data_IF_161797922235
#
_entry.id   IF_161797922235
#
_cell.length_a   1.000
_cell.length_b   1.000
_cell.length_c   1.000
_cell.angle_alpha   90.00
_cell.angle_beta   90.00
_cell.angle_gamma   90.00
#
_symmetry.space_group_name_H-M   'P 1'
#
loop_
_entity.id
_entity.type
_entity.pdbx_description
1 polymer ?
#
# COMPACT_ATOMS: atom_id res chain seq x y z
N UNK A 1 0.93 -14.44 7.66
CA UNK A 1 1.46 -13.22 7.33
C UNK A 1 0.75 -12.14 6.93
N UNK A 2 1.66 -11.63 6.62
CA UNK A 2 1.10 -9.85 6.15
C UNK A 2 0.20 -9.97 4.95
N UNK A 3 0.33 -11.03 4.01
CA UNK A 3 0.02 -10.53 2.54
C UNK A 3 -0.77 -11.49 2.70
N UNK A 4 -0.79 -13.08 3.75
CA UNK A 4 -2.49 -13.61 3.42
C UNK A 4 -3.47 -12.63 4.28
N UNK A 5 -3.20 -11.44 5.50
CA UNK A 5 -4.00 -10.94 5.75
C UNK A 5 -4.63 -9.77 4.91
N UNK A 6 -3.82 -9.30 4.02
CA UNK A 6 -3.88 -8.18 2.92
C UNK A 6 -5.16 -9.48 2.18
N UNK A 7 -4.90 -10.46 1.93
CA UNK A 7 -5.80 -11.07 0.38
C UNK A 7 -6.95 -11.40 1.38
N UNK A 8 -7.56 -11.47 2.63
CA UNK A 8 -8.34 -12.12 3.45
C UNK A 8 -9.63 -10.87 3.46
N UNK A 9 -8.87 -9.44 3.80
CA UNK A 9 -9.44 -8.11 4.20
C UNK A 9 -10.03 -8.07 2.50
N UNK A 10 -9.04 -7.76 1.25
CA UNK A 10 -9.62 -7.97 -0.24
C UNK A 10 -10.80 -9.02 -0.46
N UNK A 11 -10.85 -9.66 0.34
CA UNK A 11 -12.26 -10.37 -0.01
C UNK A 11 -13.18 -10.12 0.13
N UNK A 12 -13.28 -8.89 1.05
CA UNK A 12 -14.74 -8.15 1.65
C UNK A 12 -14.85 -7.38 0.56
N UNK A 13 -16.62 -7.90 0.01
CA UNK A 13 -16.87 -7.09 -1.41
C UNK A 13 -16.83 -5.61 -1.25
N UNK A 14 -16.91 -4.81 -0.01
CA UNK A 14 -16.95 -3.43 -0.28
C UNK A 14 -15.54 -2.63 -0.02
N UNK A 15 -14.60 -3.07 -0.14
CA UNK A 15 -13.33 -3.38 -0.14
C UNK A 15 -12.60 -3.02 -1.08
N UNK A 16 -12.15 -2.06 -1.45
CA UNK A 16 -11.92 -1.26 -2.68
C UNK A 16 -9.85 -1.15 -2.70
N UNK A 17 -9.78 -0.89 -1.57
CA UNK A 17 -8.00 -0.84 -1.83
C UNK A 17 -7.64 -0.71 -0.50
N UNK A 18 -6.53 -1.73 0.03
CA UNK A 18 -5.77 -1.76 1.55
C UNK A 18 -4.16 -1.99 1.32
N UNK A 19 -4.05 -1.24 2.34
CA UNK A 19 -2.36 -1.16 2.35
C UNK A 19 -2.14 -1.66 3.97
N UNK A 20 -0.85 -2.15 3.95
CA UNK A 20 0.06 -2.52 5.09
C UNK A 20 1.35 -2.15 5.35
N UNK A 21 1.52 -1.63 6.36
CA UNK A 21 3.06 -0.86 6.68
C UNK A 21 3.57 -2.22 7.80
N UNK A 22 4.76 -2.23 7.44
CA UNK A 22 5.89 -2.89 8.70
C UNK A 22 7.09 -2.64 8.54
N UNK A 23 7.65 -2.58 9.64
CA UNK A 23 9.21 -2.16 9.81
C UNK A 23 10.09 -3.19 9.01
N UNK A 24 11.29 -3.00 8.40
CA UNK A 24 11.96 -4.17 8.06
C UNK A 24 13.58 -3.43 7.29
N UNK A 25 14.30 -4.16 8.83
CA UNK A 25 15.97 -3.58 8.96
C UNK A 25 15.96 -1.65 8.44
N UNK A 26 15.17 -0.82 8.98
CA UNK A 26 15.25 0.42 9.73
C UNK A 26 14.48 1.28 8.16
N UNK A 27 13.71 0.26 7.56
CA UNK A 27 13.05 1.11 6.91
C UNK A 27 11.10 0.66 6.88
N UNK A 28 10.45 1.19 6.95
CA UNK A 28 8.97 0.98 6.29
C UNK A 28 8.39 0.66 5.03
N UNK A 29 8.40 -0.44 5.35
CA UNK A 29 7.93 -1.71 3.47
C UNK A 29 6.33 -1.20 3.57
N UNK A 30 5.83 -1.08 2.40
CA UNK A 30 4.47 -0.80 2.87
C UNK A 30 4.03 -2.15 1.06
N UNK A 31 3.02 -2.55 1.64
CA UNK A 31 2.33 -3.29 0.45
C UNK A 31 0.92 -3.34 0.30
N UNK A 32 0.64 -2.88 -0.74
CA UNK A 32 -0.64 -2.51 -1.36
C UNK A 32 -1.45 -3.15 -2.32
N UNK A 33 -2.64 -3.26 -2.19
CA UNK A 33 -3.49 -4.33 -3.04
C UNK A 33 -4.57 -3.21 -3.33
N UNK A 34 -5.38 -4.09 -4.30
CA UNK A 34 -6.74 -3.19 -4.82
C UNK A 34 -7.65 -4.33 -5.67
N UNK A 35 -8.69 -3.56 -6.36
CA UNK A 35 -9.69 -4.48 -6.61
C UNK A 35 -10.21 -3.42 -8.37
N UNK A 36 -10.60 -4.60 -8.99
CA UNK A 36 -11.01 -3.43 -10.36
C UNK A 36 -9.87 -2.35 -10.59
N UNK A 37 -10.27 -1.42 -11.22
CA UNK A 37 -9.77 -0.28 -12.42
C UNK A 37 -8.75 0.89 -11.30
N UNK A 38 -8.68 0.40 -9.86
CA UNK A 38 -7.64 1.12 -8.94
C UNK A 38 -6.00 0.54 -9.15
N UNK A 39 -5.64 1.06 -9.45
CA UNK A 39 -3.98 0.92 -9.85
C UNK A 39 -3.36 1.17 -8.83
N UNK A 40 -2.59 0.65 -8.01
CA UNK A 40 -1.71 0.37 -6.83
C UNK A 40 -0.29 0.55 -7.17
N UNK A 41 -0.05 -0.23 -8.44
CA UNK A 41 1.49 0.56 -8.93
C UNK A 41 1.83 2.18 -9.36
N UNK A 42 0.61 2.43 -9.32
CA UNK A 42 0.47 4.33 -9.80
C UNK A 42 0.61 3.98 -8.33
N UNK A 43 0.42 4.51 -7.13
CA UNK A 43 0.37 5.07 -6.02
C UNK A 43 1.94 4.33 -5.31
N UNK A 44 2.39 3.16 -5.75
CA UNK A 44 4.09 2.58 -5.16
C UNK A 44 4.71 3.38 -5.74
N UNK A 45 4.59 3.65 -7.03
CA UNK A 45 5.51 4.62 -7.84
C UNK A 45 6.03 5.78 -7.74
N UNK A 46 4.76 6.35 -6.92
CA UNK A 46 5.65 8.01 -6.52
C UNK A 46 6.30 7.47 -5.41
N UNK A 47 6.39 6.56 -4.62
CA UNK A 47 7.70 6.24 -3.77
C UNK A 47 8.72 5.32 -4.09
N UNK A 48 8.77 5.53 -5.70
CA UNK A 48 9.95 5.01 -6.23
C UNK A 48 9.92 3.10 -6.26
N UNK A 49 8.52 2.25 -5.97
CA UNK A 49 8.40 1.40 -5.62
C UNK A 49 7.71 0.72 -6.85
N UNK A 50 6.97 -0.41 -7.21
CA UNK A 50 6.17 -0.81 -8.22
C UNK A 50 5.37 -2.40 -8.11
N UNK A 51 5.19 -3.30 -8.68
CA UNK A 51 4.31 -4.02 -8.55
C UNK A 51 3.55 -4.14 -9.85
N UNK A 52 2.46 -4.76 -9.78
CA UNK A 52 0.95 -5.12 -10.30
C UNK A 52 0.52 -4.43 -10.34
N UNK A 53 -1.19 -4.14 -11.44
CA UNK A 53 -1.96 -2.56 -11.05
C UNK A 53 -2.80 -2.90 -9.86
N UNK A 54 -3.22 -4.25 -9.40
CA UNK A 54 -3.78 -4.56 -8.07
C UNK A 54 -3.11 -4.97 -6.52
N UNK A 55 -1.50 -5.03 -7.32
CA UNK A 55 -0.18 -5.23 -6.21
C UNK A 55 0.62 -4.92 -6.12
N UNK A 56 1.12 -3.89 -5.42
CA UNK A 56 2.30 -3.34 -5.46
C UNK A 56 2.85 -2.98 -4.44
N UNK A 57 4.02 -2.90 -4.16
CA UNK A 57 4.68 -2.12 -2.74
C UNK A 57 5.86 -1.09 -3.41
N UNK A 58 6.47 -0.47 -1.84
CA UNK A 58 6.99 0.02 -1.81
C UNK A 58 8.03 0.45 -0.65
N UNK A 59 8.63 1.15 -0.51
CA UNK A 59 9.47 1.25 0.55
C UNK A 59 9.58 2.61 1.36
N UNK A 60 9.51 3.40 2.03
CA UNK A 60 9.61 4.05 3.37
C UNK A 60 10.86 4.61 4.15
N UNK A 61 11.71 5.42 3.88
CA UNK A 61 13.37 5.78 4.38
C UNK A 61 12.58 6.06 5.79
N UNK A 62 11.87 5.51 6.80
CA UNK A 62 11.58 6.11 7.94
C UNK A 62 11.07 4.65 9.09
N UNK A 63 11.22 4.45 9.95
CA UNK A 63 10.77 3.75 10.88
C UNK A 63 9.77 4.30 11.63
N UNK A 64 8.98 5.26 11.35
CA UNK A 64 7.85 5.31 12.07
C UNK A 64 6.56 4.82 11.44
N UNK A 65 5.91 4.24 11.56
CA UNK A 65 4.84 3.18 11.22
C UNK A 65 3.81 4.37 10.95
N UNK A 66 2.99 4.65 12.06
CA UNK A 66 1.71 5.35 11.79
C UNK A 66 2.14 7.00 10.82
N UNK A 67 3.86 7.49 10.88
CA UNK A 67 3.44 8.62 10.08
C UNK A 67 3.40 7.83 8.20
N UNK A 68 4.35 6.95 8.16
CA UNK A 68 4.28 5.93 6.66
C UNK A 68 2.71 6.06 6.53
N UNK A 69 2.09 5.32 7.46
CA UNK A 69 0.42 5.33 6.78
C UNK A 69 -0.07 6.73 6.28
N UNK A 70 0.63 7.60 6.97
CA UNK A 70 -0.15 9.09 6.75
C UNK A 70 0.43 9.47 5.60
N UNK A 71 1.21 9.59 4.86
CA UNK A 71 2.21 9.70 3.96
C UNK A 71 1.51 8.73 2.58
N UNK A 72 0.93 7.45 2.94
CA UNK A 72 0.64 6.22 1.76
C UNK A 72 -0.89 7.22 1.56
N UNK A 73 -1.59 6.99 2.88
CA UNK A 73 -3.09 7.61 2.56
C UNK A 73 -3.18 8.67 1.87
N UNK A 74 -2.45 10.02 2.23
CA UNK A 74 -2.61 11.43 1.64
C UNK A 74 -2.45 10.86 0.05
N UNK A 75 -1.27 9.77 -0.44
CA UNK A 75 -1.16 9.75 -2.06
C UNK A 75 -2.40 9.29 -2.65
N UNK A 76 -3.11 7.79 -1.74
CA UNK A 76 -4.08 7.67 -2.12
C UNK A 76 -5.25 8.32 -2.62
N UNK A 77 -5.52 9.67 -1.65
CA UNK A 77 -6.50 10.60 -1.78
C UNK A 77 -6.34 11.77 -2.97
N UNK A 78 -4.56 11.76 -2.88
CA UNK A 78 -4.68 12.42 -4.40
C UNK A 78 -4.71 12.00 -5.30
N UNK A 79 -4.70 10.93 -5.75
CA UNK A 79 -4.97 10.04 -6.65
C UNK A 79 -5.92 9.50 -6.92
N UNK A 80 -7.00 8.91 -6.23
CA UNK A 80 -8.33 9.00 -6.29
C UNK A 80 -9.17 9.36 -5.51
N UNK A 81 -8.77 10.43 -5.55
CA UNK A 81 -10.13 11.25 -4.40
C UNK A 81 -11.24 11.99 -5.43
#
# INVERSE_FOLDING_TARGET
DCEDALDMIMSIAIVKIAFFVRVVNGVSRVSLRSKGKIDVAKIAGEFDGGGHYNAAGCTLDMIDVEKAKEIVLKEIFEVYK
#
